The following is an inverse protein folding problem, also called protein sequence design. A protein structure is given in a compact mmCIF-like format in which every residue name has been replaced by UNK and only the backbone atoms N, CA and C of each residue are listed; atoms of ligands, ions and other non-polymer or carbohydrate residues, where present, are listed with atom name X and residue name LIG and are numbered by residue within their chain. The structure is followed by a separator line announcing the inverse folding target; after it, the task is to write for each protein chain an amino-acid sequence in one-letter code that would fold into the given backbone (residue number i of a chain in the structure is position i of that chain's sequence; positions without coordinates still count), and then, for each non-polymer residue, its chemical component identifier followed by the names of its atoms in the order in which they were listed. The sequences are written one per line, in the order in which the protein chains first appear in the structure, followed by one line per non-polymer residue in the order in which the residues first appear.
data_IF_800134754132
#
_entry.id   IF_800134754132
#
_cell.length_a   1.000
_cell.length_b   1.000
_cell.length_c   1.000
_cell.angle_alpha   90.00
_cell.angle_beta   90.00
_cell.angle_gamma   90.00
#
_symmetry.space_group_name_H-M   'P 1'
#
loop_
_entity.id
_entity.type
_entity.pdbx_description
1 polymer ?
#
# COMPACT_ATOMS: atom_id res chain seq x y z
N UNK A 1 24.11 12.30 -8.84
CA UNK A 1 22.93 10.98 -9.05
C UNK A 1 23.92 10.03 -8.53
N UNK A 2 22.61 9.01 -7.84
CA UNK A 2 22.93 7.63 -7.42
C UNK A 2 21.87 6.72 -7.73
N UNK A 3 22.08 5.69 -8.53
CA UNK A 3 20.90 4.73 -8.64
C UNK A 3 20.06 4.37 -7.03
N UNK A 4 19.08 3.66 -6.88
CA UNK A 4 18.40 3.33 -5.96
C UNK A 4 19.29 2.19 -6.14
N UNK A 5 19.65 1.00 -4.48
CA UNK A 5 20.69 0.50 -4.11
C UNK A 5 19.58 -1.09 -4.58
N UNK A 6 20.65 -2.02 -5.02
CA UNK A 6 20.18 -3.50 -5.35
C UNK A 6 19.60 -3.99 -4.00
N UNK A 7 18.71 -5.18 -3.83
CA UNK A 7 18.11 -6.10 -3.02
C UNK A 7 19.82 -6.60 -2.28
N UNK A 8 20.61 -7.20 -2.86
CA UNK A 8 22.04 -7.65 -2.33
C UNK A 8 22.79 -6.50 -1.98
N UNK A 9 22.86 -5.00 -1.97
CA UNK A 9 23.85 -4.26 -0.83
C UNK A 9 22.59 -3.95 0.12
N UNK A 10 21.42 -3.69 0.00
CA UNK A 10 20.64 -3.60 0.90
C UNK A 10 20.52 -4.83 2.20
N UNK A 11 20.29 -6.00 1.67
CA UNK A 11 20.56 -7.28 2.72
C UNK A 11 22.14 -7.26 3.35
N UNK A 12 23.15 -7.00 2.68
CA UNK A 12 24.58 -6.76 3.31
C UNK A 12 24.81 -5.40 4.72
N UNK A 13 23.71 -4.75 4.33
CA UNK A 13 23.85 -3.13 4.74
C UNK A 13 23.23 -3.73 6.35
N UNK A 14 23.93 -3.10 7.60
CA UNK A 14 23.46 -3.36 8.65
C UNK A 14 21.70 -2.55 9.21
N UNK A 15 21.50 -2.77 9.97
CA UNK A 15 20.42 -2.10 10.92
C UNK A 15 20.66 -0.30 10.91
N UNK A 16 21.73 -0.72 11.49
CA UNK A 16 22.12 0.79 11.68
C UNK A 16 22.94 1.98 10.93
N UNK A 17 23.16 1.28 10.04
CA UNK A 17 23.68 2.12 8.90
C UNK A 17 22.53 2.46 8.11
N UNK A 18 21.21 1.43 7.75
CA UNK A 18 20.34 1.78 7.45
C UNK A 18 19.21 2.92 8.07
N UNK A 19 19.61 3.10 9.22
CA UNK A 19 18.75 3.67 10.49
C UNK A 19 19.27 5.02 10.04
N UNK A 20 20.75 5.31 9.75
CA UNK A 20 21.29 6.42 9.55
C UNK A 20 21.12 7.28 8.48
N UNK A 21 20.35 6.51 7.83
CA UNK A 21 19.76 7.01 6.13
C UNK A 21 18.41 8.00 6.75
N UNK A 22 17.77 7.81 8.10
CA UNK A 22 16.64 8.49 8.47
C UNK A 22 15.25 7.69 8.40
N UNK A 23 15.73 5.98 8.24
CA UNK A 23 14.51 5.43 8.32
C UNK A 23 14.11 5.02 9.24
N UNK A 24 14.48 5.49 10.79
CA UNK A 24 13.91 5.01 12.11
C UNK A 24 13.71 3.73 12.28
N UNK A 25 12.57 3.23 12.96
CA UNK A 25 12.33 1.95 13.45
C UNK A 25 12.05 1.37 12.37
N UNK A 26 11.68 1.67 10.83
CA UNK A 26 11.47 1.03 9.42
C UNK A 26 12.77 0.85 8.45
N UNK A 27 14.18 1.22 9.24
CA UNK A 27 14.78 0.58 8.74
C UNK A 27 15.29 -1.31 9.30
N UNK A 28 14.92 -1.94 10.16
CA UNK A 28 14.87 -3.36 10.44
C UNK A 28 13.75 -3.56 9.30
N UNK A 29 12.37 -3.24 8.80
CA UNK A 29 11.74 -3.84 7.72
C UNK A 29 12.35 -3.83 6.12
N UNK A 30 13.36 -2.69 6.15
CA UNK A 30 14.23 -2.75 4.92
C UNK A 30 15.05 -4.02 4.72
N UNK A 31 15.93 -3.94 5.45
CA UNK A 31 16.96 -5.20 6.22
C UNK A 31 16.41 -6.31 5.97
N UNK A 32 14.96 -6.84 6.63
CA UNK A 32 14.42 -8.27 6.81
C UNK A 32 13.80 -8.62 5.06
N UNK A 33 13.29 -7.19 4.45
CA UNK A 33 12.61 -7.47 3.33
C UNK A 33 14.24 -7.63 2.25
N UNK A 34 14.60 -6.72 2.35
CA UNK A 34 16.19 -7.25 1.55
C UNK A 34 16.69 -8.44 1.70
N UNK A 35 16.64 -9.44 2.65
CA UNK A 35 17.42 -10.43 2.89
C UNK A 35 16.52 -11.44 2.33
N UNK A 36 15.10 -11.26 2.71
CA UNK A 36 14.27 -12.36 2.29
C UNK A 36 14.41 -12.05 0.59
N UNK A 37 14.20 -11.53 0.38
CA UNK A 37 14.05 -11.05 -1.58
C UNK A 37 15.60 -11.45 -2.35
N UNK A 38 16.86 -11.32 -1.33
CA UNK A 38 18.32 -11.59 -1.64
C UNK A 38 18.31 -13.05 -1.56
N UNK A 39 17.62 -13.66 -0.36
CA UNK A 39 17.82 -15.19 0.18
C UNK A 39 16.93 -15.93 -0.69
N UNK A 40 15.83 -16.13 -0.85
CA UNK A 40 14.95 -16.92 -1.24
C UNK A 40 14.88 -16.83 -2.41
N UNK A 41 15.08 -16.25 -3.63
CA UNK A 41 15.34 -15.83 -5.08
C UNK A 41 13.80 -15.75 -5.80
N UNK A 42 13.45 -14.84 -4.58
CA UNK A 42 12.14 -14.15 -4.76
C UNK A 42 11.96 -13.78 -6.71
N UNK A 43 10.69 -14.29 -7.05
CA UNK A 43 10.52 -14.26 -8.38
C UNK A 43 9.35 -13.36 -8.49
N UNK A 44 9.94 -12.03 -8.69
CA UNK A 44 9.40 -10.98 -9.42
C UNK A 44 8.47 -11.27 -10.33
N UNK A 45 8.71 -11.89 -11.39
CA UNK A 45 8.18 -11.97 -12.38
C UNK A 45 6.95 -12.51 -12.57
N UNK A 46 6.94 -13.91 -11.65
CA UNK A 46 5.89 -14.70 -11.14
C UNK A 46 4.98 -13.44 -10.12
N UNK A 47 5.90 -12.79 -9.49
CA UNK A 47 4.39 -11.80 -8.61
C UNK A 47 3.82 -10.97 -10.00
N UNK A 48 4.12 -10.14 -10.43
CA UNK A 48 3.88 -8.91 -11.53
C UNK A 48 2.34 -10.40 -12.44
N UNK A 49 2.93 -11.27 -12.76
CA UNK A 49 2.19 -12.43 -13.93
C UNK A 49 0.90 -12.55 -12.84
N UNK A 50 1.00 -12.93 -11.81
CA UNK A 50 -0.02 -13.15 -10.44
C UNK A 50 -1.85 -12.32 -10.31
N UNK A 51 -2.77 -12.77 -10.12
CA UNK A 51 -3.35 -11.82 -9.75
C UNK A 51 -3.73 -11.24 -8.62
N UNK A 52 -3.99 -9.97 -8.79
CA UNK A 52 -4.25 -8.97 -7.39
C UNK A 52 -4.06 -9.44 -6.18
N UNK A 53 -4.80 -10.72 -5.64
CA UNK A 53 -5.43 -11.48 -4.52
C UNK A 53 -4.20 -12.54 -4.23
N UNK A 54 -3.28 -13.16 -5.15
CA UNK A 54 -2.37 -13.61 -4.88
C UNK A 54 -0.98 -12.88 -4.93
N UNK A 55 -0.78 -12.20 -5.51
CA UNK A 55 0.27 -11.07 -5.22
C UNK A 55 0.22 -9.89 -4.16
N UNK A 56 -0.84 -10.19 -4.03
CA UNK A 56 -1.49 -9.22 -2.77
C UNK A 56 -1.04 -10.20 -1.11
N UNK A 57 -1.45 -11.06 -1.63
CA UNK A 57 -0.96 -11.94 0.13
C UNK A 57 0.16 -12.14 -0.10
N UNK A 58 1.24 -12.31 -0.75
CA UNK A 58 2.42 -12.47 -0.85
C UNK A 58 3.42 -11.66 -0.88
N UNK A 59 2.94 -9.93 -0.63
CA UNK A 59 3.38 -9.02 -0.51
C UNK A 59 3.16 -8.85 0.84
N UNK A 60 2.07 -9.81 1.86
CA UNK A 60 1.66 -9.25 3.43
C UNK A 60 2.69 -10.15 3.95
N UNK A 61 3.43 -10.97 3.72
CA UNK A 61 4.27 -12.10 4.22
C UNK A 61 5.45 -10.65 4.68
N UNK A 62 5.83 -9.34 4.25
CA UNK A 62 6.84 -9.01 3.81
C UNK A 62 7.25 -8.01 5.42
N UNK A 63 7.73 -8.07 6.01
CA UNK A 63 8.06 -7.33 8.01
C UNK A 63 7.47 -5.75 7.64
N UNK A 64 6.49 -5.28 7.64
CA UNK A 64 6.36 -4.03 7.60
C UNK A 64 5.22 -4.07 6.55
N UNK A 65 5.16 -4.58 5.79
CA UNK A 65 4.65 -4.11 4.42
C UNK A 65 2.69 -4.31 5.23
N UNK A 66 1.63 -4.05 5.23
CA UNK A 66 0.66 -4.07 5.84
C UNK A 66 -0.20 -3.69 4.38
N UNK A 67 -2.05 -3.83 4.42
CA UNK A 67 -2.30 -3.66 3.02
C UNK A 67 -2.32 -2.34 2.68
N UNK A 68 -2.09 -1.16 3.09
CA UNK A 68 -2.00 0.13 2.39
C UNK A 68 -0.67 -0.21 1.29
N UNK A 69 0.37 -0.43 2.01
CA UNK A 69 1.74 -0.42 1.39
C UNK A 69 1.84 -1.96 0.31
N UNK A 70 1.18 -2.84 0.45
CA UNK A 70 1.35 -3.74 -0.57
C UNK A 70 0.06 -3.55 -1.89
N UNK A 71 -1.00 -2.76 -2.04
CA UNK A 71 -1.52 -2.27 -2.50
C UNK A 71 -1.18 -1.18 -3.44
N UNK A 72 -0.12 0.08 -2.89
CA UNK A 72 0.78 0.69 -3.74
C UNK A 72 1.90 -0.03 -4.61
N UNK A 73 2.54 -1.17 -3.64
CA UNK A 73 2.88 -1.98 -4.71
C UNK A 73 2.66 -2.68 -5.72
N UNK A 74 1.20 -2.98 -5.54
CA UNK A 74 0.56 -3.64 -6.65
C UNK A 74 0.43 -2.36 -7.89
N UNK A 75 -0.18 -1.33 -7.71
CA UNK A 75 -0.59 -0.30 -8.44
C UNK A 75 0.68 0.00 -9.33
N UNK A 76 1.89 0.65 -8.40
CA UNK A 76 3.05 1.33 -8.70
C UNK A 76 3.68 0.58 -9.58
N UNK A 77 3.89 -0.59 -9.24
CA UNK A 77 5.00 -1.61 -9.91
C UNK A 77 4.82 -2.56 -10.93
N UNK A 78 3.14 -3.25 -10.28
CA UNK A 78 2.87 -4.93 -10.88
C UNK A 78 1.79 -4.63 -11.55
N UNK A 79 1.43 -3.43 -11.95
CA UNK A 79 0.30 -3.37 -13.24
C UNK A 79 -0.73 -3.82 -13.08
N UNK A 80 -1.24 -4.03 -11.47
CA UNK A 80 -2.52 -4.28 -10.64
C UNK A 80 -4.07 -2.62 -10.71
N UNK A 81 -4.36 -2.54 -12.12
CA UNK A 81 -4.66 -1.80 -12.11
C UNK A 81 -6.22 -1.31 -11.40
N UNK A 82 -6.46 -2.76 -11.47
CA UNK A 82 -7.88 -2.56 -9.97
C UNK A 82 -7.53 -2.41 -8.78
N UNK A 83 -5.67 -2.11 -8.38
CA UNK A 83 -5.44 -1.79 -6.55
C UNK A 83 -6.46 -0.35 -6.54
N UNK A 84 -6.97 -0.54 -5.12
CA UNK A 84 -7.08 0.84 -4.21
C UNK A 84 -6.21 1.37 -3.65
N UNK A 85 -5.48 1.79 -3.12
CA UNK A 85 -4.56 2.04 -1.71
C UNK A 85 -5.70 3.44 -1.35
N UNK A 86 -6.08 3.14 0.25
CA UNK A 86 -6.35 4.02 0.86
C UNK A 86 -5.78 4.70 2.08
N UNK A 87 -5.15 4.99 2.01
CA UNK A 87 -4.70 6.23 2.80
C UNK A 87 -4.81 7.44 3.38
N UNK A 88 -4.86 7.88 4.67
CA UNK A 88 -5.70 9.06 5.31
C UNK A 88 -6.41 10.36 4.60
N UNK A 89 -5.70 10.64 3.38
CA UNK A 89 -6.41 11.59 2.57
C UNK A 89 -7.58 10.61 1.73
N UNK A 90 -7.47 9.33 1.03
CA UNK A 90 -8.36 8.79 0.61
C UNK A 90 -9.09 8.33 1.42
N UNK A 91 -9.10 7.99 2.82
CA UNK A 91 -10.08 8.03 3.53
C UNK A 91 -10.89 9.51 3.58
N UNK A 92 -10.35 10.66 3.54
CA UNK A 92 -11.48 11.78 3.73
C UNK A 92 -12.11 12.57 2.35
N UNK A 93 -11.41 11.80 1.33
CA UNK A 93 -11.89 11.00 0.01
C UNK A 93 -13.41 11.01 0.12
N UNK A 94 -13.13 9.53 0.69
CA UNK A 94 -14.31 9.07 0.68
C UNK A 94 -15.85 8.99 1.62
N UNK A 95 -15.16 9.92 2.77
CA UNK A 95 -15.92 10.65 3.77
C UNK A 95 -16.81 11.46 3.21
N UNK A 96 -16.05 12.38 2.36
CA UNK A 96 -16.80 13.67 1.67
C UNK A 96 -17.63 13.08 0.72
N UNK A 97 -17.00 12.33 -0.07
CA UNK A 97 -17.71 12.14 -1.93
C UNK A 97 -18.58 11.00 -1.89
N UNK A 98 -18.35 9.86 -0.72
CA UNK A 98 -18.61 8.56 -0.94
C UNK A 98 -19.56 8.10 0.13
N UNK A 99 -19.55 8.86 1.14
CA UNK A 99 -20.22 7.97 2.41
C UNK A 99 -21.70 7.71 2.44
N UNK A 100 -22.39 8.15 1.79
CA UNK A 100 -23.54 7.39 1.13
C UNK A 100 -23.73 5.82 0.76
N UNK A 101 -22.24 5.59 0.48
CA UNK A 101 -22.36 4.37 0.00
C UNK A 101 -22.58 3.12 1.06
N UNK A 102 -22.11 3.88 2.28
CA UNK A 102 -21.47 3.03 3.66
C UNK A 102 -23.08 2.93 4.75
N UNK A 103 -22.95 2.26 5.46
CA UNK A 103 -24.04 2.06 7.01
C UNK A 103 -23.41 3.54 7.92
N UNK A 104 -24.75 4.44 8.02
CA UNK A 104 -24.25 5.36 8.86
C UNK A 104 -23.08 5.54 9.78
N UNK A 105 -23.41 4.10 11.03
CA UNK A 105 -22.60 3.92 11.67
C UNK A 105 -21.13 3.51 11.62
N UNK A 106 -21.16 3.13 9.75
CA UNK A 106 -19.69 2.81 9.55
C UNK A 106 -18.83 3.82 9.54
N UNK A 107 -19.35 5.18 8.99
CA UNK A 107 -18.83 6.63 8.50
C UNK A 107 -18.84 6.72 9.81
N UNK A 108 -19.43 6.99 10.77
CA UNK A 108 -19.01 7.58 12.39
C UNK A 108 -18.09 7.33 12.79
N UNK A 109 -18.07 6.12 13.11
CA UNK A 109 -17.06 5.61 13.66
C UNK A 109 -15.39 5.46 12.61
N UNK A 110 -15.40 5.65 11.24
CA UNK A 110 -14.18 5.75 10.73
C UNK A 110 -13.58 7.04 10.94
N UNK A 111 -14.45 8.73 10.72
CA UNK A 111 -14.48 9.48 10.99
C UNK A 111 -13.70 10.02 12.25
N UNK A 112 -14.45 9.36 12.91
CA UNK A 112 -13.92 9.70 14.78
C UNK A 112 -12.73 8.88 14.97
N UNK A 113 -11.79 7.93 14.17
CA UNK A 113 -10.51 7.50 14.17
C UNK A 113 -9.37 7.77 13.21
N UNK A 114 -8.56 8.06 14.37
CA UNK A 114 -7.22 8.66 13.91
C UNK A 114 -6.35 7.75 12.42
N UNK A 115 -6.57 6.56 12.58
CA UNK A 115 -6.24 5.73 11.97
C UNK A 115 -7.33 4.44 11.50
N UNK A 116 -6.98 3.66 10.22
CA UNK A 116 -8.42 2.71 9.69
C UNK A 116 -7.67 1.59 10.47
N UNK A 117 -8.47 0.75 10.94
CA UNK A 117 -8.16 -0.72 11.41
C UNK A 117 -7.94 -1.42 10.12
N UNK A 118 -7.16 -2.29 10.22
CA UNK A 118 -7.34 -3.41 8.67
C UNK A 118 -8.78 -3.23 8.33
N UNK A 119 -9.85 -4.33 9.11
CA UNK A 119 -11.03 -4.44 8.30
C UNK A 119 -11.74 -3.66 7.76
N UNK A 120 -11.50 -2.18 8.37
CA UNK A 120 -12.43 -0.81 7.91
C UNK A 120 -11.32 -0.56 6.53
N UNK A 121 -10.11 -0.42 6.19
CA UNK A 121 -9.18 -0.83 5.14
C UNK A 121 -9.37 -1.59 3.96
N UNK A 122 -9.78 -2.49 4.51
CA UNK A 122 -10.40 -3.77 3.46
C UNK A 122 -11.60 -4.07 2.89
N UNK A 123 -12.74 -2.23 3.99
CA UNK A 123 -14.01 -2.32 3.26
C UNK A 123 -13.86 -1.47 2.56
N UNK A 124 -13.08 -0.29 2.52
CA UNK A 124 -13.19 1.03 1.93
C UNK A 124 -11.98 0.42 0.71
N UNK A 125 -11.20 -0.31 0.69
CA UNK A 125 -10.10 -0.72 -0.54
C UNK A 125 -11.37 -1.57 -1.42
N UNK A 126 -12.16 -2.44 -1.12
CA UNK A 126 -12.82 -3.21 -1.49
C UNK A 126 -14.10 -2.44 -2.52
N UNK A 127 -15.04 -1.62 -1.73
CA UNK A 127 -15.78 -0.50 -2.09
C UNK A 127 -15.17 0.05 -3.67
N UNK A 128 -13.80 0.96 -3.44
CA UNK A 128 -13.45 1.44 -4.80
C UNK A 128 -13.17 0.64 -5.64
N UNK A 129 -11.96 -1.17 -5.50
CA UNK A 129 -12.32 -1.70 -6.49
C UNK A 129 -13.07 -2.09 -7.32
N UNK A 130 -14.77 -1.95 -6.77
CA UNK A 130 -16.12 -2.52 -6.92
C UNK A 130 -16.98 -1.51 -8.13
N UNK A 131 -16.11 -0.19 -7.43
CA UNK A 131 -17.15 0.59 -7.89
C UNK A 131 -16.13 1.96 -9.25
N UNK A 132 -15.31 1.93 -9.24
CA UNK A 132 -14.28 2.05 -10.16
C UNK A 132 -13.29 0.45 -11.44
N UNK A 133 -14.26 -0.47 -10.92
CA UNK A 133 -13.66 -1.57 -11.16
C UNK A 133 -12.34 -1.44 -11.81
N UNK A 134 -11.78 -2.16 -13.31
CA UNK A 134 -10.43 -2.42 -13.57
C UNK A 134 -9.65 -1.38 -13.50
N UNK A 135 -9.90 -0.05 -13.85
CA UNK A 135 -9.73 1.03 -13.10
C UNK A 135 -9.27 2.09 -12.27
N UNK A 136 -9.77 1.19 -10.99
CA UNK A 136 -9.92 1.74 -9.37
C UNK A 136 -8.36 2.60 -9.35
N UNK A 137 -7.45 2.31 -9.37
CA UNK A 137 -5.79 2.77 -9.52
C UNK A 137 -5.68 4.01 -9.87
N UNK A 138 -6.11 4.26 -11.61
CA UNK A 138 -5.78 5.67 -12.08
C UNK A 138 -7.34 6.25 -11.44
N UNK A 139 -8.64 6.52 -11.03
CA UNK A 139 -9.20 6.81 -10.23
C UNK A 139 -8.94 7.48 -9.11
N UNK A 140 -8.47 5.99 -8.25
CA UNK A 140 -7.70 6.67 -6.65
C UNK A 140 -6.76 7.26 -7.21
N UNK A 141 -5.90 7.88 -7.78
CA UNK A 141 -4.69 8.92 -8.20
C UNK A 141 -5.38 10.23 -8.69
N UNK A 142 -6.57 10.55 -9.27
CA UNK A 142 -6.68 11.51 -9.58
C UNK A 142 -7.29 11.84 -7.98
N UNK A 143 -8.44 11.38 -7.48
CA UNK A 143 -8.89 11.50 -6.22
C UNK A 143 -8.07 11.96 -5.22
N UNK A 144 -6.58 11.13 -4.77
CA UNK A 144 -5.69 11.44 -3.97
C UNK A 144 -5.27 12.74 -4.47
N UNK A 145 -4.80 13.21 -5.93
CA UNK A 145 -4.34 14.34 -5.98
C UNK A 145 -5.50 15.81 -5.71
N UNK A 146 -6.75 15.39 -6.13
CA UNK A 146 -7.45 16.24 -5.65
C UNK A 146 -7.67 16.31 -3.83
N UNK A 147 -7.94 15.78 -3.43
CA UNK A 147 -8.11 15.76 -2.06
C UNK A 147 -6.74 16.26 -0.92
N UNK A 148 -5.59 16.17 -1.72
CA UNK A 148 -4.57 17.15 -1.18
C UNK A 148 -4.33 18.68 -1.28
N UNK A 149 -5.26 18.52 -2.61
CA UNK A 149 -5.03 20.09 -2.78
C UNK A 149 -6.33 20.99 -2.47
N UNK A 150 -7.22 20.24 -2.39
CA UNK A 150 -8.94 21.04 -1.87
C UNK A 150 -9.26 19.77 -0.30
N UNK A 151 -8.77 19.20 -0.03
CA UNK A 151 -9.52 18.95 1.05
C UNK A 151 -8.82 19.04 2.21
#
# INVERSE_FOLDING_TARGET
FYKFPTPAELAKATVKELAGCGLGYRARYVSETAKAVYGDSFDFERLKRSDYETARVELLNFSGVGPKVADCVLLFSLEKLESFPVDVWMRRVILRHYAEHFPRGFIKRISDEKSLSNSEYVRLNLFGRRYFGEYAGYAQEYLYHYGRVHC
#
